data_IF_307464151409
#
_entry.id   IF_307464151409
#
_cell.length_a   1.000
_cell.length_b   1.000
_cell.length_c   1.000
_cell.angle_alpha   90.00
_cell.angle_beta   90.00
_cell.angle_gamma   90.00
#
_symmetry.space_group_name_H-M   'P 1'
#
loop_
_entity.id
_entity.type
_entity.pdbx_description
1 polymer ?
#
# COMPACT_ATOMS: atom_id res chain seq x y z
N UNK A 1 -1.58 -9.52 -16.69
CA UNK A 1 -2.64 -8.66 -17.00
C UNK A 1 -3.62 -8.68 -16.13
N UNK A 2 -4.66 -7.36 -16.08
CA UNK A 2 -6.11 -7.37 -15.42
C UNK A 2 -7.16 -6.90 -16.31
N UNK A 3 -8.83 -7.13 -15.87
CA UNK A 3 -9.17 -7.22 -16.72
C UNK A 3 -10.52 -7.34 -15.97
N UNK A 4 -11.62 -6.65 -16.47
CA UNK A 4 -12.93 -7.54 -15.72
C UNK A 4 -13.91 -8.12 -17.15
N UNK A 5 -14.43 -9.07 -16.99
CA UNK A 5 -15.30 -9.73 -18.17
C UNK A 5 -16.95 -8.97 -18.72
N UNK A 6 -17.08 -9.36 -19.41
CA UNK A 6 -18.58 -8.48 -20.29
C UNK A 6 -19.99 -8.72 -18.44
N UNK A 7 -19.43 -9.43 -17.91
CA UNK A 7 -20.87 -9.66 -16.35
C UNK A 7 -20.40 -8.74 -15.35
N UNK A 8 -18.59 -8.07 -15.65
CA UNK A 8 -18.14 -7.19 -14.45
C UNK A 8 -17.28 -8.20 -13.38
N UNK A 9 -16.66 -8.92 -13.65
CA UNK A 9 -16.08 -10.30 -12.90
C UNK A 9 -14.55 -9.74 -12.95
N UNK A 10 -14.18 -9.39 -11.35
CA UNK A 10 -12.54 -9.14 -11.64
C UNK A 10 -11.52 -10.19 -12.37
N UNK A 11 -10.68 -10.05 -13.42
CA UNK A 11 -10.13 -11.41 -13.47
C UNK A 11 -8.31 -10.98 -13.34
N UNK A 12 -7.51 -11.49 -12.81
CA UNK A 12 -6.10 -11.17 -13.00
C UNK A 12 -5.14 -12.06 -13.73
N UNK A 13 -4.63 -12.19 -14.47
CA UNK A 13 -3.80 -13.90 -15.30
C UNK A 13 -2.58 -13.52 -15.88
N UNK A 14 -2.16 -14.47 -16.20
CA UNK A 14 -1.00 -14.45 -16.79
C UNK A 14 -0.88 -13.58 -18.39
N UNK A 15 0.11 -12.60 -18.74
CA UNK A 15 -0.04 -11.65 -19.70
C UNK A 15 0.28 -12.58 -20.88
N UNK A 16 0.59 -13.23 -21.00
CA UNK A 16 0.93 -14.41 -22.32
C UNK A 16 0.29 -15.55 -22.75
N UNK A 17 -0.43 -15.59 -23.85
CA UNK A 17 -0.98 -16.72 -23.99
C UNK A 17 -0.58 -17.89 -24.03
N UNK A 18 -0.95 -19.00 -23.61
CA UNK A 18 -0.42 -20.25 -23.44
C UNK A 18 0.15 -21.19 -24.74
N UNK A 19 -0.97 -20.48 -25.63
CA UNK A 19 -0.84 -21.22 -27.04
C UNK A 19 0.64 -21.28 -27.30
N UNK A 20 0.96 -19.53 -27.84
CA UNK A 20 2.23 -19.29 -28.62
C UNK A 20 2.77 -18.15 -28.32
N UNK A 21 2.34 -17.89 -27.01
CA UNK A 21 3.09 -16.70 -26.11
C UNK A 21 3.17 -15.07 -26.53
N UNK A 22 1.65 -15.14 -26.91
CA UNK A 22 0.92 -13.68 -27.51
C UNK A 22 0.60 -13.12 -26.24
N UNK A 23 0.96 -11.63 -26.38
CA UNK A 23 1.05 -10.85 -25.04
C UNK A 23 -0.94 -10.42 -25.21
N UNK A 24 -1.08 -10.77 -24.30
CA UNK A 24 -3.20 -10.93 -24.72
C UNK A 24 -3.63 -9.37 -23.67
N UNK A 25 -2.27 -8.69 -23.12
CA UNK A 25 -2.55 -7.28 -22.78
C UNK A 25 -2.68 -6.27 -23.63
N UNK A 26 -2.21 -6.68 -25.43
CA UNK A 26 -2.04 -5.92 -26.57
C UNK A 26 -2.87 -6.39 -27.53
N UNK A 27 -3.81 -5.66 -27.78
CA UNK A 27 -5.12 -6.30 -28.76
C UNK A 27 -5.97 -7.31 -28.09
N UNK A 28 -6.12 -7.88 -27.32
CA UNK A 28 -6.99 -8.75 -26.73
C UNK A 28 -8.07 -8.11 -26.50
N UNK A 29 -9.43 -9.17 -26.53
CA UNK A 29 -10.76 -8.58 -26.76
C UNK A 29 -11.21 -8.98 -25.36
N UNK A 30 -12.58 -8.46 -25.05
CA UNK A 30 -13.27 -9.40 -23.95
C UNK A 30 -14.87 -9.55 -24.89
N UNK A 31 -15.10 -10.46 -24.83
CA UNK A 31 -16.34 -11.13 -25.49
C UNK A 31 -17.35 -11.96 -24.76
N UNK A 32 -18.48 -11.52 -24.51
CA UNK A 32 -18.63 -11.95 -23.06
C UNK A 32 -17.75 -12.46 -21.86
N UNK A 33 -18.17 -12.95 -21.62
CA UNK A 33 -16.99 -13.76 -20.56
C UNK A 33 -15.85 -13.89 -20.94
N UNK A 34 -15.30 -14.03 -22.11
CA UNK A 34 -14.16 -15.15 -22.56
C UNK A 34 -13.43 -13.52 -22.84
N UNK A 35 -11.89 -13.73 -22.60
CA UNK A 35 -11.05 -13.05 -22.88
C UNK A 35 -10.41 -13.80 -24.73
N UNK A 36 -10.62 -13.13 -25.85
CA UNK A 36 -9.91 -13.56 -26.77
C UNK A 36 -8.52 -13.14 -27.38
N UNK A 37 -7.99 -13.98 -27.51
CA UNK A 37 -6.24 -13.74 -28.03
C UNK A 37 -6.46 -13.23 -29.32
N UNK A 38 -5.73 -11.76 -29.74
CA UNK A 38 -5.28 -11.11 -30.82
C UNK A 38 -4.68 -12.18 -31.95
N UNK A 39 -3.99 -12.89 -32.04
CA UNK A 39 -3.59 -14.18 -32.75
C UNK A 39 -4.13 -14.95 -33.49
N UNK A 40 -4.45 -15.88 -32.45
CA UNK A 40 -5.54 -17.02 -33.35
C UNK A 40 -6.72 -16.81 -32.64
N UNK A 41 -7.48 -15.92 -31.94
CA UNK A 41 -8.92 -15.53 -31.41
C UNK A 41 -8.71 -17.08 -30.28
N UNK A 42 -8.44 -17.57 -30.31
CA UNK A 42 -8.30 -18.60 -29.05
C UNK A 42 -8.96 -18.03 -27.58
N UNK A 43 -10.30 -18.35 -27.10
CA UNK A 43 -11.31 -17.96 -26.44
C UNK A 43 -10.93 -18.42 -24.75
N UNK A 44 -10.67 -18.10 -23.76
CA UNK A 44 -10.24 -18.53 -22.64
C UNK A 44 -11.12 -18.04 -21.79
N UNK A 45 -12.44 -18.81 -20.66
CA UNK A 45 -13.16 -18.86 -19.66
C UNK A 45 -12.10 -17.96 -18.62
N UNK A 46 -12.51 -17.39 -17.52
CA UNK A 46 -12.54 -16.19 -16.55
C UNK A 46 -11.60 -16.90 -15.54
N UNK A 47 -12.00 -18.77 -15.31
CA UNK A 47 -10.68 -19.73 -14.86
C UNK A 47 -9.84 -20.06 -15.83
N UNK A 48 -9.27 -19.87 -17.15
CA UNK A 48 -8.59 -19.96 -18.12
C UNK A 48 -8.50 -20.78 -18.85
N UNK A 49 -9.77 -21.80 -18.71
CA UNK A 49 -9.67 -22.58 -19.79
C UNK A 49 -10.04 -22.03 -21.54
N UNK A 50 -9.32 -22.84 -22.70
CA UNK A 50 -9.47 -22.62 -23.60
C UNK A 50 -10.32 -23.48 -24.45
N UNK A 51 -11.45 -22.57 -24.76
CA UNK A 51 -12.80 -23.10 -25.47
C UNK A 51 -13.03 -24.09 -26.84
N UNK A 52 -11.94 -23.35 -27.50
CA UNK A 52 -11.50 -24.29 -28.74
C UNK A 52 -10.55 -25.51 -28.28
N UNK A 53 -9.27 -25.11 -27.10
CA UNK A 53 -8.90 -26.74 -26.74
C UNK A 53 -9.68 -27.68 -26.20
N UNK A 54 -10.66 -27.57 -25.09
CA UNK A 54 -11.58 -28.40 -24.99
C UNK A 54 -12.25 -28.64 -26.16
N UNK A 55 -13.03 -28.22 -27.38
CA UNK A 55 -13.77 -28.97 -28.47
C UNK A 55 -13.11 -29.88 -29.16
N UNK A 56 -11.28 -29.72 -28.99
CA UNK A 56 -10.86 -30.39 -29.96
C UNK A 56 -10.45 -31.59 -29.09
N UNK A 57 -10.75 -31.62 -28.05
CA UNK A 57 -10.12 -33.05 -26.84
C UNK A 57 -9.02 -32.66 -26.67
N UNK A 58 -8.34 -31.63 -26.14
CA UNK A 58 -7.43 -31.10 -26.08
C UNK A 58 -7.37 -30.27 -24.56
N UNK A 59 -6.79 -30.20 -24.27
CA UNK A 59 -6.53 -28.71 -22.94
C UNK A 59 -5.11 -27.90 -22.76
N UNK A 60 -5.86 -26.64 -23.25
CA UNK A 60 -4.77 -25.47 -22.65
C UNK A 60 -5.70 -24.33 -21.80
N UNK A 61 -4.86 -24.11 -20.34
CA UNK A 61 -5.13 -23.54 -19.59
C UNK A 61 -4.34 -21.75 -19.50
N UNK A 62 -5.08 -21.00 -19.83
CA UNK A 62 -4.59 -19.57 -19.34
C UNK A 62 -4.18 -19.63 -17.43
N UNK A 63 -3.22 -19.23 -17.23
CA UNK A 63 -3.18 -18.99 -15.84
C UNK A 63 -3.72 -17.96 -15.21
N UNK A 64 -4.52 -18.52 -13.87
CA UNK A 64 -5.23 -16.90 -13.25
C UNK A 64 -5.08 -16.90 -12.33
N UNK A 65 -4.73 -16.20 -11.52
CA UNK A 65 -4.46 -15.50 -10.12
C UNK A 65 -5.55 -15.21 -9.08
N UNK A 66 -5.35 -15.74 -7.61
CA UNK A 66 -6.49 -14.97 -7.23
C UNK A 66 -6.49 -13.70 -7.25
N UNK A 67 -7.81 -12.89 -6.79
CA UNK A 67 -8.09 -11.53 -6.80
C UNK A 67 -8.93 -11.40 -6.03
N UNK A 68 -8.83 -10.00 -4.90
CA UNK A 68 -10.14 -9.55 -4.30
C UNK A 68 -9.84 -7.40 -4.41
N UNK A 69 -11.01 -6.98 -4.02
CA UNK A 69 -10.91 -5.73 -3.81
C UNK A 69 -11.28 -5.32 -2.82
N UNK A 70 -10.27 -4.35 -2.36
CA UNK A 70 -10.49 -4.07 -0.81
C UNK A 70 -10.05 -2.36 -0.98
N UNK A 71 -11.13 -1.58 -0.79
CA UNK A 71 -11.72 -0.44 -1.21
C UNK A 71 -11.13 0.21 -2.25
N UNK A 72 -11.44 -0.51 -3.43
CA UNK A 72 -11.11 0.33 -5.15
C UNK A 72 -10.08 -0.32 -5.11
N UNK A 73 -8.97 -0.88 -4.63
CA UNK A 73 -7.60 -0.90 -4.73
C UNK A 73 -7.61 -3.39 -5.15
N UNK A 74 -7.11 -3.30 -6.25
CA UNK A 74 -6.61 -4.82 -6.88
C UNK A 74 -5.83 -5.12 -6.35
N UNK A 75 -5.99 -6.44 -6.01
CA UNK A 75 -4.80 -7.41 -5.08
C UNK A 75 -4.93 -8.52 -5.94
N UNK A 76 -3.95 -9.40 -6.04
CA UNK A 76 -3.24 -10.82 -6.58
C UNK A 76 -2.95 -11.40 -5.64
N UNK A 77 -3.09 -12.82 -5.57
CA UNK A 77 -2.71 -13.63 -4.42
C UNK A 77 -1.45 -14.25 -5.51
N UNK A 78 -0.53 -14.48 -5.02
CA UNK A 78 1.25 -15.20 -5.65
C UNK A 78 1.13 -16.43 -4.96
N UNK A 79 1.44 -17.44 -5.26
CA UNK A 79 2.51 -18.05 -4.99
C UNK A 79 2.87 -19.35 -6.04
N UNK A 80 4.40 -19.23 -6.10
CA UNK A 80 5.30 -20.67 -7.11
C UNK A 80 4.43 -21.70 -7.09
N UNK A 81 4.16 -21.99 -6.15
CA UNK A 81 3.22 -23.49 -6.49
C UNK A 81 1.95 -23.90 -6.78
N UNK A 82 1.56 -22.13 -6.75
CA UNK A 82 -0.08 -22.24 -6.98
C UNK A 82 -1.13 -22.40 -5.94
N UNK A 83 -0.41 -22.60 -4.70
CA UNK A 83 -1.55 -22.61 -3.56
C UNK A 83 -2.59 -21.61 -3.59
N UNK A 84 -3.61 -21.80 -3.28
CA UNK A 84 -4.54 -20.72 -2.71
C UNK A 84 -4.47 -20.23 -1.79
N UNK A 85 -4.67 -18.66 -1.76
CA UNK A 85 -4.75 -17.74 -0.79
C UNK A 85 -4.21 -18.14 1.12
N UNK A 86 -3.60 -18.53 1.64
CA UNK A 86 -3.72 -18.72 2.62
C UNK A 86 -4.14 -17.57 3.77
N UNK A 87 -4.13 -16.63 4.06
CA UNK A 87 -4.54 -15.26 4.62
C UNK A 87 -5.34 -14.50 3.39
N UNK A 88 -6.89 -13.69 4.28
CA UNK A 88 -7.16 -12.67 3.81
C UNK A 88 -6.86 -11.10 3.55
N UNK A 89 -6.66 -10.33 2.61
CA UNK A 89 -7.06 -8.88 3.34
C UNK A 89 -7.95 -8.18 4.71
N UNK A 90 -7.33 -7.38 5.25
CA UNK A 90 -8.73 -6.26 6.00
C UNK A 90 -9.40 -5.98 5.55
N UNK A 91 -10.79 -6.19 5.76
CA UNK A 91 -11.77 -5.28 5.20
C UNK A 91 -11.67 -3.90 5.75
N UNK A 92 -11.99 -2.89 4.97
CA UNK A 92 -11.72 -1.60 4.89
C UNK A 92 -13.16 -0.54 4.54
N UNK A 93 -13.77 -0.14 5.45
CA UNK A 93 -14.34 0.70 5.19
C UNK A 93 -13.96 2.36 4.93
N UNK A 94 -13.75 2.50 3.18
CA UNK A 94 -13.32 4.09 3.35
C UNK A 94 -14.52 5.06 3.00
N UNK A 95 -15.21 4.89 2.83
CA UNK A 95 -16.66 5.24 2.87
C UNK A 95 -16.65 7.02 3.30
N UNK A 96 -16.12 7.25 4.33
CA UNK A 96 -15.88 8.38 4.85
C UNK A 96 -14.63 9.31 4.26
N UNK A 97 -13.50 8.88 3.67
CA UNK A 97 -12.75 9.16 2.87
C UNK A 97 -12.50 9.78 1.61
N UNK A 98 -11.81 10.21 1.39
CA UNK A 98 -11.82 11.84 0.21
C UNK A 98 -11.03 10.08 -1.05
N UNK A 99 -11.23 10.80 -2.01
CA UNK A 99 -10.70 9.67 -3.38
C UNK A 99 -9.51 9.46 -3.00
N UNK A 100 -8.58 8.39 -3.34
CA UNK A 100 -7.31 8.21 -3.04
C UNK A 100 -6.24 9.19 -4.27
N UNK A 101 -5.33 9.68 -3.80
CA UNK A 101 -4.29 9.71 -4.87
C UNK A 101 -3.35 8.57 -4.45
N UNK A 102 -2.39 8.40 -5.69
CA UNK A 102 -1.24 7.92 -5.97
C UNK A 102 -0.56 8.08 -6.49
N UNK A 103 0.49 7.89 -5.89
CA UNK A 103 2.17 8.07 -6.29
C UNK A 103 2.87 6.78 -6.38
N UNK A 104 3.09 6.53 -7.41
CA UNK A 104 4.41 5.16 -7.58
C UNK A 104 5.61 5.71 -7.90
N UNK A 105 6.46 4.57 -7.25
CA UNK A 105 7.87 4.95 -6.89
C UNK A 105 8.54 3.73 -7.69
N UNK A 106 9.65 3.82 -8.37
CA UNK A 106 10.23 2.42 -8.78
C UNK A 106 11.51 2.18 -7.41
N UNK A 107 12.09 1.19 -7.17
CA UNK A 107 12.88 1.03 -6.48
C UNK A 107 13.72 -0.40 -6.80
N UNK A 108 15.15 0.08 -6.81
CA UNK A 108 16.23 -0.98 -7.17
C UNK A 108 16.07 -1.90 -5.31
N UNK A 109 14.99 -2.25 -4.96
CA UNK A 109 15.21 -2.88 -3.41
C UNK A 109 14.28 -3.99 -3.67
N UNK A 110 14.53 -5.31 -2.79
CA UNK A 110 13.81 -6.21 -2.59
C UNK A 110 11.75 -5.37 -1.85
N UNK A 111 11.29 -6.12 -2.05
CA UNK A 111 9.65 -5.72 -2.09
C UNK A 111 9.62 -5.50 0.01
N UNK A 112 10.11 -6.24 0.91
CA UNK A 112 9.90 -5.93 2.07
C UNK A 112 10.68 -5.34 2.40
N UNK A 113 11.44 -4.60 1.70
CA UNK A 113 12.49 -3.30 2.07
C UNK A 113 11.77 -2.17 2.54
N UNK A 114 10.86 -1.75 1.71
CA UNK A 114 10.18 -0.08 1.95
C UNK A 114 9.33 -0.39 2.84
N UNK A 115 8.74 -1.94 3.62
CA UNK A 115 7.53 -2.12 4.68
C UNK A 115 8.18 -2.01 5.75
N UNK A 116 9.45 -2.75 5.93
CA UNK A 116 10.46 -3.23 7.24
C UNK A 116 10.44 -1.56 7.91
N UNK A 117 10.43 -0.62 7.35
CA UNK A 117 11.00 0.77 7.89
C UNK A 117 10.06 1.32 8.60
N UNK A 118 8.20 1.32 8.17
CA UNK A 118 7.41 1.94 8.42
C UNK A 118 6.60 0.92 9.19
N UNK A 119 6.96 -0.88 9.40
CA UNK A 119 6.47 -1.67 10.47
C UNK A 119 7.24 -1.80 11.59
N UNK A 120 8.21 -1.56 11.48
CA UNK A 120 9.30 -1.81 12.88
C UNK A 120 10.24 -0.96 13.39
N UNK A 121 11.11 -0.21 11.98
CA UNK A 121 12.18 1.02 12.41
C UNK A 121 11.62 1.98 12.62
N UNK A 122 11.52 1.84 14.33
CA UNK A 122 10.93 3.35 14.54
C UNK A 122 12.38 4.22 15.05
N UNK A 123 13.51 3.93 14.82
CA UNK A 123 14.68 4.91 15.09
C UNK A 123 14.77 6.16 13.49
N UNK A 124 14.36 5.39 12.42
CA UNK A 124 14.05 5.90 11.74
C UNK A 124 13.14 7.72 11.43
N UNK A 125 12.14 7.44 12.02
CA UNK A 125 11.54 8.66 12.44
C UNK A 125 12.15 9.56 13.05
N UNK A 126 12.97 9.27 14.45
CA UNK A 126 14.13 10.45 15.18
C UNK A 126 14.50 11.32 14.19
N UNK A 127 15.50 10.37 12.94
CA UNK A 127 16.50 10.53 12.35
C UNK A 127 16.71 11.00 10.42
N UNK A 128 15.47 10.75 10.29
CA UNK A 128 14.82 11.24 8.90
C UNK A 128 13.95 11.99 8.78
N UNK A 129 12.68 12.00 9.74
CA UNK A 129 11.65 13.08 9.71
C UNK A 129 11.92 13.83 10.91
N UNK A 130 12.78 13.74 11.74
CA UNK A 130 13.10 14.80 12.59
C UNK A 130 11.76 14.84 13.96
N UNK A 131 11.75 13.46 14.03
CA UNK A 131 10.19 13.43 15.03
C UNK A 131 10.47 13.87 16.20
N UNK A 132 9.70 14.03 17.06
CA UNK A 132 9.95 14.07 18.69
C UNK A 132 9.04 12.99 19.07
N UNK A 133 9.16 12.79 20.86
CA UNK A 133 8.56 11.67 21.11
C UNK A 133 7.91 10.47 20.59
N UNK A 134 8.80 10.05 19.97
CA UNK A 134 8.59 8.49 19.35
C UNK A 134 8.61 7.44 20.32
N UNK A 135 7.12 7.23 20.74
CA UNK A 135 6.95 6.32 21.82
C UNK A 135 5.85 5.19 21.58
N UNK A 136 6.57 3.79 21.63
CA UNK A 136 5.18 2.38 20.90
C UNK A 136 4.22 2.55 21.68
N UNK A 137 3.41 2.81 21.69
CA UNK A 137 1.79 2.91 22.35
C UNK A 137 1.07 1.05 22.66
N UNK A 138 1.67 0.30 21.60
CA UNK A 138 1.76 -1.18 21.60
C UNK A 138 2.87 -1.87 21.76
N UNK A 139 3.29 -2.70 21.71
CA UNK A 139 4.29 -3.52 21.47
C UNK A 139 3.90 -4.28 20.10
N UNK A 140 4.87 -4.20 19.17
CA UNK A 140 5.19 -5.07 18.33
C UNK A 140 4.72 -6.29 17.87
N UNK A 141 3.77 -6.62 17.41
CA UNK A 141 2.79 -8.06 17.54
C UNK A 141 2.89 -8.62 15.96
N UNK A 142 3.57 -9.73 15.76
CA UNK A 142 3.72 -10.62 14.30
C UNK A 142 3.30 -11.90 14.60
N UNK A 143 2.05 -12.10 14.10
CA UNK A 143 1.48 -13.26 13.77
C UNK A 143 2.29 -14.08 12.37
N UNK A 144 1.43 -15.11 11.92
CA UNK A 144 1.63 -16.03 10.62
C UNK A 144 1.81 -14.91 9.56
N UNK A 145 0.90 -13.81 9.42
CA UNK A 145 0.71 -12.97 8.03
C UNK A 145 0.80 -11.58 7.88
N UNK A 146 0.71 -11.48 9.06
CA UNK A 146 0.96 -10.14 9.49
C UNK A 146 1.52 -9.50 10.45
N UNK A 147 2.09 -8.11 10.37
CA UNK A 147 2.67 -7.48 11.64
C UNK A 147 1.71 -6.00 12.21
N UNK A 148 1.57 -5.90 13.12
CA UNK A 148 1.25 -4.38 13.83
C UNK A 148 2.00 -3.93 14.93
N UNK A 149 2.11 -2.38 14.70
CA UNK A 149 2.45 -1.66 15.73
C UNK A 149 1.75 -0.33 16.14
N UNK A 150 1.62 0.36 17.19
CA UNK A 150 1.16 1.91 17.12
C UNK A 150 2.21 1.96 17.98
N UNK A 151 2.01 3.25 17.62
CA UNK A 151 3.26 4.44 17.75
C UNK A 151 2.42 6.21 18.34
N UNK A 152 2.95 6.76 18.97
CA UNK A 152 2.70 8.27 18.97
C UNK A 152 4.12 9.26 18.79
N UNK A 153 3.91 9.97 18.08
CA UNK A 153 5.45 11.24 17.50
C UNK A 153 4.56 12.18 17.39
N UNK A 154 5.47 12.72 17.82
CA UNK A 154 5.21 14.46 17.43
C UNK A 154 6.16 14.88 15.96
N UNK A 155 5.44 15.37 14.66
CA UNK A 155 5.74 15.67 13.40
C UNK A 155 6.42 16.78 13.88
N UNK A 156 7.33 17.33 12.71
CA UNK A 156 7.17 19.05 12.62
C UNK A 156 6.59 19.54 11.32
N UNK A 157 5.39 20.55 11.64
CA UNK A 157 4.86 20.51 10.60
C UNK A 157 5.93 21.51 9.71
N UNK A 158 5.38 21.51 8.24
CA UNK A 158 5.72 22.10 6.99
C UNK A 158 5.77 24.12 7.62
N UNK A 159 6.58 24.27 6.75
CA UNK A 159 6.35 25.73 6.91
C UNK A 159 5.13 26.45 6.99
N UNK A 160 4.35 25.85 5.92
CA UNK A 160 2.98 26.33 5.87
C UNK A 160 2.14 25.64 7.08
N UNK A 161 2.29 24.82 7.54
CA UNK A 161 1.58 24.43 8.91
C UNK A 161 2.11 25.06 9.69
N UNK A 162 3.04 25.15 9.67
CA UNK A 162 3.82 26.07 10.86
C UNK A 162 2.84 27.77 11.17
N UNK A 163 2.45 28.30 10.10
CA UNK A 163 1.46 29.57 10.35
C UNK A 163 0.42 29.11 10.49
N UNK A 164 -0.56 28.39 10.14
CA UNK A 164 -1.63 27.63 10.73
C UNK A 164 -1.34 27.43 12.22
N UNK A 165 -0.72 26.64 12.18
CA UNK A 165 -0.82 25.95 14.19
C UNK A 165 -0.28 27.22 14.64
N UNK A 166 0.66 28.15 15.00
CA UNK A 166 0.85 29.63 15.33
C UNK A 166 -1.02 30.51 15.72
N UNK A 167 -1.69 30.16 14.27
CA UNK A 167 -3.06 30.96 14.71
C UNK A 167 -3.99 30.45 15.56
N UNK A 168 -3.61 28.52 15.89
CA UNK A 168 -4.46 27.79 16.40
C UNK A 168 -3.81 27.51 18.10
N UNK A 169 -2.72 28.39 18.29
CA UNK A 169 -1.92 28.51 19.15
C UNK A 169 -1.32 27.33 19.76
N UNK A 170 -0.39 26.66 18.58
CA UNK A 170 0.32 25.84 18.62
C UNK A 170 1.49 26.34 18.00
N UNK A 171 2.59 26.85 18.95
CA UNK A 171 3.61 28.14 18.71
C UNK A 171 4.97 27.17 19.05
N UNK A 172 5.16 25.70 19.16
CA UNK A 172 6.42 24.80 19.33
C UNK A 172 6.31 24.34 17.63
N UNK A 173 5.25 24.58 16.65
CA UNK A 173 5.16 23.74 15.97
C UNK A 173 5.11 22.67 15.65
N UNK A 174 5.09 21.68 16.57
CA UNK A 174 4.95 20.14 16.22
C UNK A 174 3.31 19.92 16.44
N UNK A 175 2.99 18.37 16.17
CA UNK A 175 1.86 17.81 16.01
C UNK A 175 1.96 17.17 16.62
N UNK A 176 1.28 16.64 17.06
CA UNK A 176 1.08 14.75 17.45
C UNK A 176 0.09 13.98 17.19
N UNK A 177 0.63 12.87 16.56
CA UNK A 177 0.08 12.02 15.63
C UNK A 177 0.35 10.58 16.09
N UNK A 178 -1.38 10.24 16.76
CA UNK A 178 -1.01 8.77 16.53
C UNK A 178 -0.98 7.85 15.57
N UNK A 179 0.16 7.04 15.33
CA UNK A 179 -0.06 6.08 14.25
C UNK A 179 -0.30 4.69 14.47
N UNK A 180 -1.13 3.81 13.66
CA UNK A 180 -1.00 2.86 13.52
C UNK A 180 -0.70 1.86 12.15
N UNK A 181 -0.03 0.96 12.37
CA UNK A 181 0.50 0.53 11.13
C UNK A 181 0.35 -1.32 11.12
N UNK A 182 -0.43 -1.48 9.48
CA UNK A 182 -0.54 -2.98 9.95
C UNK A 182 -0.17 -3.41 8.60
N UNK A 183 0.72 -4.74 8.30
CA UNK A 183 1.21 -4.88 7.42
C UNK A 183 0.73 -6.62 7.02
N UNK A 184 -0.05 -6.90 6.17
CA UNK A 184 -0.08 -8.06 5.74
C UNK A 184 0.09 -8.82 4.83
N UNK A 185 0.96 -9.96 4.41
CA UNK A 185 2.31 -10.07 3.42
C UNK A 185 3.31 -9.19 3.46
N UNK A 186 3.85 -9.26 2.11
CA UNK A 186 4.88 -8.09 1.64
C UNK A 186 4.06 -7.31 0.81
N UNK A 187 3.07 -7.52 0.37
CA UNK A 187 2.51 -6.52 -0.28
C UNK A 187 1.50 -5.45 0.08
N UNK A 188 1.29 -5.66 0.74
CA UNK A 188 -0.08 -4.64 1.82
C UNK A 188 0.57 -3.96 3.17
N UNK A 189 0.70 -2.52 2.84
CA UNK A 189 0.91 -2.50 4.30
C UNK A 189 -0.14 -0.73 3.87
N UNK A 190 -0.98 -0.47 5.52
CA UNK A 190 -1.81 0.36 5.81
C UNK A 190 -1.16 0.89 7.05
N UNK A 191 -1.14 2.26 7.07
CA UNK A 191 -0.65 3.19 8.05
C UNK A 191 -1.68 4.10 8.74
N UNK A 192 -2.47 4.21 9.40
CA UNK A 192 -3.50 5.13 10.15
C UNK A 192 -2.73 6.23 11.24
N UNK A 193 -3.14 7.40 10.41
CA UNK A 193 -2.23 8.58 11.29
C UNK A 193 -3.50 9.55 11.58
N UNK A 194 -3.57 9.42 12.90
CA UNK A 194 -4.83 10.18 13.21
C UNK A 194 -4.16 11.41 14.56
N UNK A 195 -4.64 12.53 14.08
CA UNK A 195 -3.77 14.01 14.48
C UNK A 195 -5.54 14.50 14.95
N UNK A 196 -5.49 14.18 16.24
CA UNK A 196 -6.79 14.17 17.27
C UNK A 196 -6.92 16.04 17.94
N UNK A 197 -5.62 16.56 17.95
CA UNK A 197 -5.98 17.93 17.95
C UNK A 197 -6.47 19.07 16.56
N UNK A 198 -6.60 18.26 15.73
CA UNK A 198 -7.18 18.57 14.61
C UNK A 198 -8.26 18.04 13.89
N UNK A 199 -8.58 16.94 14.74
CA UNK A 199 -9.96 16.06 14.03
C UNK A 199 -9.93 15.18 12.67
N UNK A 200 -8.45 15.45 12.53
CA UNK A 200 -7.92 14.84 10.92
C UNK A 200 -7.65 13.52 11.19
N UNK A 201 -8.08 12.65 10.29
CA UNK A 201 -7.88 10.82 9.98
C UNK A 201 -7.04 10.59 8.90
N UNK A 202 -5.83 10.34 8.60
CA UNK A 202 -5.35 10.03 7.37
C UNK A 202 -5.08 8.07 7.19
N UNK A 203 -5.61 8.00 6.01
CA UNK A 203 -5.37 6.51 5.48
C UNK A 203 -4.03 6.45 4.23
N UNK A 204 -3.07 5.77 4.76
CA UNK A 204 -1.71 5.84 3.98
C UNK A 204 -1.39 4.03 3.84
N UNK A 205 -1.35 3.63 2.20
CA UNK A 205 -1.00 2.48 1.68
C UNK A 205 0.48 2.71 1.56
N UNK A 206 1.65 1.32 1.35
CA UNK A 206 2.37 1.04 1.07
C UNK A 206 2.31 -0.44 0.00
N UNK A 207 2.20 -0.07 -1.15
CA UNK A 207 1.32 -1.12 -1.90
C UNK A 207 2.86 -1.66 -2.48
N UNK A 208 3.56 -2.50 -2.14
CA UNK A 208 4.99 -3.13 -2.70
C UNK A 208 4.11 -4.64 -4.10
N UNK A 209 4.68 -3.53 -5.34
CA UNK A 209 3.98 -4.73 -6.30
C UNK A 209 5.72 -5.28 -6.93
N UNK A 210 6.30 -6.64 -6.66
CA UNK A 210 7.71 -7.34 -6.93
C UNK A 210 7.93 -6.87 -8.76
N UNK A 211 8.67 -6.69 -9.40
CA UNK A 211 9.11 -6.69 -10.96
C UNK A 211 10.22 -7.81 -10.80
N UNK A 212 11.44 -7.43 -10.49
CA UNK A 212 12.26 -8.93 -9.99
C UNK A 212 12.32 -9.07 -8.73
N UNK A 213 13.32 -9.80 -8.59
CA UNK A 213 14.10 -10.14 -6.95
C UNK A 213 14.45 -8.57 -6.80
N UNK A 214 15.07 -7.96 -7.25
CA UNK A 214 15.44 -6.72 -6.29
C UNK A 214 14.66 -5.57 -7.68
N UNK A 215 13.31 -5.12 -7.72
CA UNK A 215 13.17 -4.44 -8.34
C UNK A 215 11.53 -4.35 -7.68
N UNK A 216 11.07 -3.42 -7.19
CA UNK A 216 9.48 -2.92 -7.07
C UNK A 216 9.13 -1.84 -7.65
N UNK A 217 7.44 -1.41 -7.83
CA UNK A 217 7.08 -0.83 -8.11
C UNK A 217 5.87 -0.28 -6.57
N UNK A 218 6.42 0.70 -5.57
CA UNK A 218 5.77 1.18 -4.52
C UNK A 218 4.73 2.05 -4.79
N UNK A 219 3.56 1.40 -5.01
CA UNK A 219 2.44 2.14 -5.07
C UNK A 219 2.09 3.34 -3.73
N UNK A 220 2.48 4.71 -3.18
CA UNK A 220 2.16 4.88 -2.14
C UNK A 220 0.79 5.74 -2.13
N UNK A 221 -0.01 5.14 -1.84
CA UNK A 221 -1.76 6.17 -1.44
C UNK A 221 -1.54 6.68 -0.22
N UNK A 222 -2.64 7.58 -0.67
CA UNK A 222 -2.92 8.76 0.41
C UNK A 222 -4.56 8.82 0.46
N UNK A 223 -5.12 9.01 1.66
CA UNK A 223 -6.78 9.33 1.50
C UNK A 223 -7.11 10.23 2.51
N UNK A 224 -7.45 11.17 2.80
CA UNK A 224 -7.83 11.81 4.46
C UNK A 224 -9.45 11.75 4.35
N UNK A 225 -10.11 11.48 5.62
CA UNK A 225 -11.24 11.22 6.01
C UNK A 225 -11.83 12.48 5.81
N UNK A 226 -13.09 12.43 5.28
CA UNK A 226 -13.84 14.02 5.04
C UNK A 226 -13.86 14.24 7.06
N UNK A 227 -13.80 16.02 6.95
CA UNK A 227 -13.85 16.76 7.46
C UNK A 227 -15.35 16.53 8.89
N UNK A 228 -14.38 16.31 9.62
CA UNK A 228 -16.49 16.59 10.89
C UNK A 228 -15.98 17.78 11.83
N UNK A 229 -17.35 18.71 11.67
CA UNK A 229 -17.02 19.88 12.33
C UNK A 229 -17.36 20.34 13.41
N UNK A 230 -17.32 18.80 14.16
CA UNK A 230 -17.44 18.71 15.90
C UNK A 230 -16.31 18.47 16.43
N UNK A 231 -15.47 17.92 15.26
CA UNK A 231 -13.89 17.62 15.68
C UNK A 231 -12.91 18.73 15.66
N UNK A 232 -13.26 19.77 14.61
CA UNK A 232 -12.07 20.78 14.13
C UNK A 232 -12.06 21.60 15.42
N UNK A 233 -11.01 22.50 15.33
CA UNK A 233 -10.76 23.41 16.03
C UNK A 233 -11.66 24.50 16.29
N UNK A 234 -12.16 24.91 17.47
CA UNK A 234 -12.82 26.14 17.25
C UNK A 234 -12.91 27.26 16.04
N UNK A 235 -12.14 27.78 16.26
CA UNK A 235 -11.21 28.67 14.75
C UNK A 235 -12.35 27.94 13.20
N UNK A 236 -12.03 26.92 12.95
CA UNK A 236 -12.06 26.58 11.85
C UNK A 236 -13.92 25.76 11.90
N UNK A 237 -14.37 25.83 13.08
CA UNK A 237 -15.74 25.26 13.08
C UNK A 237 -16.92 26.20 12.35
N UNK A 238 -16.20 27.90 12.47
CA UNK A 238 -17.31 28.87 11.78
C UNK A 238 -17.10 28.72 9.99
N UNK A 239 -16.17 28.34 9.62
CA UNK A 239 -15.69 28.14 8.56
C UNK A 239 -16.51 27.14 7.18
N UNK A 240 -17.02 27.37 5.73
CA UNK A 240 -17.83 26.29 5.35
C UNK A 240 -16.54 25.16 4.86
N UNK A 241 -17.41 23.82 5.14
CA UNK A 241 -16.07 22.35 5.04
C UNK A 241 -15.59 22.56 3.53
N UNK A 242 -16.64 22.52 2.95
CA UNK A 242 -16.13 22.36 1.37
C UNK A 242 -14.84 23.75 0.68
N UNK A 243 -14.91 24.42 1.76
CA UNK A 243 -13.83 25.42 1.61
C UNK A 243 -12.70 25.11 2.51
N UNK A 244 -12.26 24.64 3.30
CA UNK A 244 -11.50 23.78 4.37
C UNK A 244 -11.01 22.40 3.81
N UNK A 245 -11.55 21.10 3.45
CA UNK A 245 -11.58 19.72 3.27
C UNK A 245 -10.47 19.76 1.71
N UNK A 246 -10.48 20.82 0.95
CA UNK A 246 -9.55 21.12 -0.46
C UNK A 246 -7.97 20.80 0.16
N UNK A 247 -8.02 22.29 1.15
CA UNK A 247 -6.74 22.68 2.04
C UNK A 247 -6.29 21.84 2.44
N UNK A 248 -6.53 21.34 3.44
CA UNK A 248 -6.49 19.89 4.63
C UNK A 248 -5.35 18.81 3.80
N UNK A 249 -6.84 17.99 2.85
CA UNK A 249 -6.65 17.08 1.93
C UNK A 249 -4.95 17.39 1.11
N UNK A 250 -4.88 18.77 0.40
CA UNK A 250 -3.85 19.09 -0.27
C UNK A 250 -2.36 19.29 0.44
N UNK A 251 -2.48 20.10 1.60
CA UNK A 251 -1.37 20.00 2.97
C UNK A 251 -1.03 18.41 3.28
N UNK A 252 -2.15 17.57 3.84
CA UNK A 252 -1.61 16.64 4.09
C UNK A 252 -1.05 15.17 2.98
N UNK A 253 -1.45 15.76 1.59
CA UNK A 253 -1.09 15.08 0.54
C UNK A 253 0.33 15.50 0.49
N UNK A 254 0.96 16.96 0.38
CA UNK A 254 1.88 17.68 0.02
C UNK A 254 2.80 16.69 1.52
N UNK A 255 2.62 17.24 2.43
CA UNK A 255 3.35 16.69 3.85
C UNK A 255 3.65 14.94 3.43
N UNK A 256 2.87 13.82 3.07
CA UNK A 256 3.06 12.65 3.21
C UNK A 256 4.56 12.84 1.74
N UNK A 257 3.59 13.51 0.86
CA UNK A 257 4.65 12.87 -0.09
C UNK A 257 6.41 13.71 0.25
N UNK A 258 6.61 14.68 0.97
CA UNK A 258 7.56 14.87 1.26
C UNK A 258 8.35 14.18 2.40
N UNK A 259 7.67 13.49 3.06
CA UNK A 259 8.20 12.47 3.86
C UNK A 259 8.55 11.20 2.95
N UNK A 260 7.94 10.67 1.92
CA UNK A 260 8.34 10.02 1.38
C UNK A 260 9.67 10.10 0.44
N UNK A 261 9.86 11.32 0.20
CA UNK A 261 10.86 11.88 -1.29
C UNK A 261 12.17 12.00 -0.11
N UNK A 262 12.03 12.63 1.82
CA UNK A 262 13.25 11.62 2.21
C UNK A 262 13.40 10.55 2.43
N UNK A 263 12.73 9.37 1.98
CA UNK A 263 12.91 8.06 2.10
C UNK A 263 13.34 7.65 0.82
N UNK A 264 12.93 7.90 -0.61
CA UNK A 264 13.57 7.86 -1.57
C UNK A 264 15.31 8.54 -1.71
N UNK A 265 15.25 9.13 -1.00
CA UNK A 265 16.47 9.59 -0.63
C UNK A 265 17.40 8.70 -0.20
N UNK A 266 17.14 8.04 1.06
CA UNK A 266 17.64 6.64 1.29
C UNK A 266 17.62 5.65 0.56
N UNK A 267 16.85 5.37 0.26
CA UNK A 267 16.47 3.76 -0.60
C UNK A 267 17.09 3.52 -1.99
N UNK A 268 17.17 4.35 -2.80
CA UNK A 268 17.29 4.81 -4.23
C UNK A 268 19.08 4.48 -4.20
N UNK A 269 20.00 4.83 -2.58
CA UNK A 269 21.44 4.70 -2.59
C UNK A 269 21.78 3.64 -1.33
N UNK A 270 20.05 2.95 -0.86
CA UNK A 270 20.50 1.59 -0.55
C UNK A 270 20.67 0.50 -0.99
N UNK A 271 21.39 -0.75 -0.31
CA UNK A 271 21.66 -1.83 -0.60
C UNK A 271 21.38 -2.46 0.24
N UNK A 272 20.46 -3.99 -0.40
CA UNK A 272 20.09 -5.20 0.71
C UNK A 272 21.06 -5.86 1.11
N UNK A 273 21.27 -6.06 2.57
CA UNK A 273 22.42 -7.21 3.14
C UNK A 273 21.67 -8.25 3.78
N UNK A 274 22.73 -9.62 3.17
CA UNK A 274 21.90 -10.44 3.64
C UNK A 274 22.43 -11.20 5.04
N UNK A 275 23.49 -10.63 5.29
CA UNK A 275 23.90 -10.45 7.08
C UNK A 275 24.05 -9.05 7.38
N UNK A 276 22.78 -8.38 8.19
CA UNK A 276 23.45 -6.81 8.74
C UNK A 276 23.86 -6.83 9.84
N UNK A 277 24.56 -5.68 10.58
CA UNK A 277 24.80 -6.20 12.21
C UNK A 277 23.55 -5.64 13.16
N UNK A 278 23.69 -5.83 13.89
CA UNK A 278 22.36 -5.97 14.76
C UNK A 278 22.94 -4.95 16.40
N UNK A 279 22.31 -3.86 16.57
CA UNK A 279 22.20 -3.72 18.05
C UNK A 279 21.58 -4.40 19.27
N UNK A 280 21.80 -4.39 20.58
CA UNK A 280 21.42 -5.40 21.05
C UNK A 280 19.27 -4.82 21.74
N UNK A 281 19.11 -3.43 21.35
CA UNK A 281 17.75 -3.03 21.48
C UNK A 281 17.17 -3.08 19.91
N UNK A 282 17.16 -3.73 19.10
CA UNK A 282 16.94 -4.26 17.61
C UNK A 282 16.24 -5.13 17.28
N UNK A 283 16.00 -5.94 18.32
CA UNK A 283 14.84 -7.22 18.19
C UNK A 283 14.33 -7.21 16.88
N UNK A 284 13.03 -6.21 17.35
CA UNK A 284 12.23 -6.10 15.77
C UNK A 284 12.27 -5.95 14.91
N UNK A 285 13.38 -5.83 14.75
CA UNK A 285 13.71 -5.60 12.84
C UNK A 285 14.08 -7.19 12.55
N UNK A 286 15.21 -7.95 13.15
CA UNK A 286 15.44 -9.18 13.60
C UNK A 286 14.22 -10.25 13.04
N UNK A 287 13.26 -9.84 14.27
CA UNK A 287 11.94 -10.22 13.91
C UNK A 287 10.92 -10.36 12.71
N UNK A 288 10.54 -8.96 12.39
CA UNK A 288 10.38 -8.60 11.45
C UNK A 288 10.70 -9.73 10.16
N UNK A 289 12.15 -9.70 9.58
CA UNK A 289 13.07 -10.48 8.97
C UNK A 289 12.70 -11.76 8.46
N UNK A 290 13.15 -12.20 10.03
CA UNK A 290 12.72 -13.74 10.00
C UNK A 290 10.45 -13.73 9.74
N UNK A 291 10.08 -13.16 9.85
CA UNK A 291 8.93 -13.48 9.87
C UNK A 291 8.53 -13.08 8.01
N UNK A 292 9.43 -11.97 7.39
CA UNK A 292 9.69 -12.09 6.03
C UNK A 292 9.69 -13.12 5.62
N UNK A 293 11.21 -13.57 5.46
CA UNK A 293 11.70 -15.14 5.26
C UNK A 293 10.93 -16.13 5.01
N UNK A 294 10.11 -16.17 5.83
CA UNK A 294 8.41 -17.17 5.74
C UNK A 294 7.66 -17.26 5.02
N UNK A 295 7.85 -16.32 3.41
CA UNK A 295 7.00 -16.00 2.86
C UNK A 295 7.98 -16.64 1.17
N UNK A 296 9.17 -16.95 1.57
CA UNK A 296 9.68 -17.21 0.59
C UNK A 296 10.27 -18.92 0.99
N UNK A 297 9.97 -19.38 1.57
CA UNK A 297 10.51 -20.78 2.50
C UNK A 297 9.00 -21.64 1.84
#
# INVERSE_FOLDING_TARGET
MVYRTGSGELVVADAHCPHVGTHLGQGATIEGDYIRCPLHGLRFEPHGACVEARARGGSLMLRVHPVCEVAGMVFSWYAPDQSPPSFALPELDDQAFLPYRIRTERLDLAMEEPLEVHAVDIGHNTTLHAEQGVEPVEPLTIDASSTHAALVMRHPATPTGKRMLRLLGVHDGYVETHVEVRTVGLGYQHIRSTVASMGIVVNQFMLAVPRAANEVDLNVVYSMQRLDRARLPRLFRMLPLPLLEPVFDRAGYDELMAATDEHMGMWTRKRQLAAPGWFPDEDGLRRYRTWADGFYE
#
